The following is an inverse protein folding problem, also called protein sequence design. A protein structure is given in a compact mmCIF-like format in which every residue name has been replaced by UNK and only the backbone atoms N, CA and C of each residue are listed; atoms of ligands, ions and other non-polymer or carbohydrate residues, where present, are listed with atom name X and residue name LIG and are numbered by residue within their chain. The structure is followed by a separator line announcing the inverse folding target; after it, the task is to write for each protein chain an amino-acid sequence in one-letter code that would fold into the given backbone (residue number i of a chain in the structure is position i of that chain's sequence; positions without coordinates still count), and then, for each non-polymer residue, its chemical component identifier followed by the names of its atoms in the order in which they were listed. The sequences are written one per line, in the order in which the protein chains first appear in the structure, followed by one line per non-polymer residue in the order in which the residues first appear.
data_IF_618067238895
#
_entry.id   IF_618067238895
#
_cell.length_a   1.000
_cell.length_b   1.000
_cell.length_c   1.000
_cell.angle_alpha   90.00
_cell.angle_beta   90.00
_cell.angle_gamma   90.00
#
_symmetry.space_group_name_H-M   'P 1'
#
loop_
_entity.id
_entity.type
_entity.pdbx_description
1 polymer ?
#
# COMPACT_ATOMS: atom_id res chain seq x y z
N UNK A 1 0.23 8.16 17.32
CA UNK A 1 0.12 6.90 16.73
C UNK A 1 -0.55 6.69 15.81
N UNK A 2 -1.66 6.94 16.17
CA UNK A 2 -2.96 6.35 15.14
C UNK A 2 -3.01 7.14 13.88
N UNK A 3 -2.73 8.71 14.10
CA UNK A 3 -2.53 9.48 13.00
C UNK A 3 -1.50 8.96 12.04
N UNK A 4 -0.37 8.18 12.57
CA UNK A 4 1.00 7.79 11.71
C UNK A 4 0.31 7.08 11.53
N UNK A 5 -0.48 6.22 11.38
CA UNK A 5 -0.69 4.85 10.80
C UNK A 5 -1.72 5.27 9.64
N UNK A 6 -2.45 5.90 9.97
CA UNK A 6 -3.09 6.63 8.80
C UNK A 6 -2.94 7.47 7.53
N UNK A 7 -1.60 8.01 7.62
CA UNK A 7 -0.90 8.80 6.93
C UNK A 7 -0.06 7.81 5.95
N UNK A 8 0.46 6.65 7.15
CA UNK A 8 1.25 5.25 6.47
C UNK A 8 0.18 4.82 5.64
N UNK A 9 -1.23 4.51 5.46
CA UNK A 9 -1.78 3.55 5.13
C UNK A 9 -2.55 4.58 4.10
N UNK A 10 -2.21 6.06 3.92
CA UNK A 10 -3.05 6.50 3.13
C UNK A 10 -1.81 6.32 1.74
N UNK A 11 -0.19 6.86 2.24
CA UNK A 11 0.84 6.82 1.36
C UNK A 11 0.96 5.13 0.60
N UNK A 12 1.24 4.12 1.17
CA UNK A 12 0.93 3.11 0.75
C UNK A 12 0.34 2.90 -0.49
N UNK A 13 -1.33 3.48 -0.14
CA UNK A 13 -2.13 3.63 -1.33
C UNK A 13 -2.26 4.24 -2.37
N UNK A 14 -1.32 4.97 -2.14
CA UNK A 14 -1.15 5.78 -3.30
C UNK A 14 0.41 5.22 -4.38
N UNK A 15 0.80 4.70 -3.10
CA UNK A 15 2.00 3.95 -4.07
C UNK A 15 1.36 2.82 -5.08
N UNK A 16 0.49 2.33 -4.66
CA UNK A 16 0.17 0.98 -5.47
C UNK A 16 -0.77 1.68 -6.61
N UNK A 17 -1.10 3.07 -6.49
CA UNK A 17 -1.81 3.27 -7.65
C UNK A 17 -0.74 3.70 -8.79
N UNK A 18 0.36 4.73 -7.97
CA UNK A 18 1.66 4.86 -9.12
C UNK A 18 2.46 3.65 -9.74
N UNK A 19 2.61 2.80 -8.70
CA UNK A 19 3.24 1.03 -9.63
C UNK A 19 1.87 1.01 -10.46
N UNK A 20 0.50 0.72 -10.33
CA UNK A 20 0.02 0.52 -11.40
C UNK A 20 0.00 1.75 -13.07
N UNK A 21 0.16 2.85 -12.39
CA UNK A 21 0.02 3.41 -13.38
C UNK A 21 1.72 3.41 -14.15
N UNK A 22 2.94 3.29 -13.06
CA UNK A 22 3.78 2.91 -14.10
C UNK A 22 4.04 1.43 -14.76
N UNK A 23 3.33 0.78 -14.60
CA UNK A 23 2.88 -0.62 -15.63
C UNK A 23 2.28 -0.39 -16.85
N UNK A 24 1.17 0.25 -16.55
CA UNK A 24 -0.10 1.05 -17.72
C UNK A 24 1.22 1.62 -19.00
N UNK A 25 2.15 2.65 -17.95
CA UNK A 25 2.71 3.49 -19.00
C UNK A 25 4.15 2.44 -19.62
N UNK A 26 4.23 1.17 -19.42
CA UNK A 26 5.29 0.40 -19.78
C UNK A 26 7.11 0.76 -19.21
N UNK A 27 6.58 1.83 -17.65
CA UNK A 27 7.92 2.18 -17.28
C UNK A 27 8.52 1.58 -16.50
N UNK A 28 7.67 0.17 -16.02
CA UNK A 28 7.53 -0.88 -15.13
C UNK A 28 7.28 -2.44 -15.70
N UNK A 29 7.96 -3.61 -15.62
CA UNK A 29 7.75 -4.50 -16.08
C UNK A 29 6.82 -4.94 -15.41
N UNK A 30 6.13 -6.35 -15.73
CA UNK A 30 4.56 -7.20 -15.29
C UNK A 30 5.45 -8.01 -14.20
N UNK A 31 6.63 -8.26 -14.19
CA UNK A 31 6.69 -9.16 -12.61
C UNK A 31 7.48 -7.71 -11.94
N UNK A 32 8.08 -6.98 -11.99
CA UNK A 32 8.30 -5.96 -10.77
C UNK A 32 6.94 -5.42 -10.37
N UNK A 33 6.28 -5.01 -11.30
CA UNK A 33 5.22 -4.60 -10.94
C UNK A 33 4.32 -5.54 -10.01
N UNK A 34 3.90 -6.79 -10.58
CA UNK A 34 3.24 -7.51 -9.55
C UNK A 34 4.15 -8.04 -8.12
N UNK A 35 5.21 -8.03 -8.28
CA UNK A 35 5.95 -8.08 -6.89
C UNK A 35 5.85 -7.04 -6.02
N UNK A 36 5.97 -5.63 -6.64
CA UNK A 36 5.71 -4.34 -5.79
C UNK A 36 4.19 -4.39 -5.08
N UNK A 37 2.87 -4.64 -5.92
CA UNK A 37 1.91 -4.86 -5.82
C UNK A 37 1.72 -5.91 -4.61
N UNK A 38 2.13 -6.83 -4.55
CA UNK A 38 2.04 -8.03 -3.57
C UNK A 38 2.57 -7.77 -2.14
N UNK A 39 3.66 -7.12 -1.96
CA UNK A 39 4.28 -6.24 -0.94
C UNK A 39 3.57 -5.07 -0.70
N UNK A 40 3.09 -4.44 -1.05
CA UNK A 40 2.17 -3.39 -0.98
C UNK A 40 0.90 -3.73 0.26
N UNK A 41 0.17 -4.60 -1.25
CA UNK A 41 -0.84 -5.33 -0.76
C UNK A 41 -0.87 -5.86 0.70
N UNK A 42 0.47 -6.72 1.19
CA UNK A 42 0.70 -6.84 2.64
C UNK A 42 1.00 -5.68 3.44
N UNK A 43 1.63 -4.83 3.22
CA UNK A 43 1.68 -3.68 4.05
C UNK A 43 -0.04 -2.77 4.29
N UNK A 44 -0.77 -3.01 3.51
CA UNK A 44 -1.89 -2.22 3.25
C UNK A 44 -2.78 -3.13 4.18
N UNK A 45 -2.67 -4.25 4.12
CA UNK A 45 -3.60 -5.17 5.03
C UNK A 45 -3.02 -5.02 7.00
N UNK A 46 -1.52 -5.22 6.69
CA UNK A 46 -1.17 -4.63 8.00
C UNK A 46 -1.07 -3.52 9.27
N UNK A 47 -1.54 -2.77 8.14
CA UNK A 47 -1.94 -1.22 8.43
C UNK A 47 -3.10 -1.06 8.66
N UNK A 48 -4.47 -1.82 8.12
CA UNK A 48 -5.67 -1.54 8.16
C UNK A 48 -5.62 -2.49 9.51
N UNK A 49 -5.18 -3.61 9.89
CA UNK A 49 -5.43 -4.48 11.01
C UNK A 49 -4.65 -3.54 12.44
N UNK A 50 -3.89 -2.82 11.91
CA UNK A 50 -3.27 -2.01 13.60
C UNK A 50 -4.27 -0.49 13.63
N UNK A 51 -4.97 -0.28 12.81
CA UNK A 51 -5.85 0.51 12.45
C UNK A 51 -6.92 0.56 13.52
N UNK A 52 -7.37 -1.06 12.96
CA UNK A 52 -8.53 -0.95 13.64
C UNK A 52 -8.15 -2.02 15.64
N UNK A 53 -7.42 -2.34 15.45
CA UNK A 53 -7.27 -2.57 17.08
C UNK A 53 -6.80 -1.57 17.67
N UNK A 54 -6.38 -0.42 17.09
CA UNK A 54 -6.74 1.22 17.94
C UNK A 54 -8.05 1.86 17.93
N UNK A 55 -9.30 0.99 17.29
CA UNK A 55 -10.84 1.71 17.52
C UNK A 55 -11.62 1.00 18.78
N UNK A 56 -11.09 -0.68 18.48
CA UNK A 56 -11.35 -1.57 19.66
C UNK A 56 -11.04 -0.59 20.65
N UNK A 57 -10.13 -0.19 21.48
CA UNK A 57 -9.47 0.39 22.17
C UNK A 57 -10.24 2.25 22.55
#
# INVERSE_FOLDING_TARGET
MKNSLRIAYGSASELETQVHLSYELELLDLNTSGQIKDDLDHVLKLLNRTLHSLKVY
#
